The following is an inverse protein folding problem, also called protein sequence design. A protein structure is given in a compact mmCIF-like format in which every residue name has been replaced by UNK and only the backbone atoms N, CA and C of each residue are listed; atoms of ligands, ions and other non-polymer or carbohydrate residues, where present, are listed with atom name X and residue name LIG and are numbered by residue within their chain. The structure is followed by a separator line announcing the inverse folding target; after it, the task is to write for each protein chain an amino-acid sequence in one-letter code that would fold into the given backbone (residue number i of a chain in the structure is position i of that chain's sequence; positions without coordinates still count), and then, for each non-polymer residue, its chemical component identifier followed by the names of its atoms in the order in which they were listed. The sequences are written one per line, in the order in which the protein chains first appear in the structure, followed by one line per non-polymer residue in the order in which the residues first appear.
data_IF_272247334355
#
_entry.id   IF_272247334355
#
_cell.length_a   1.000
_cell.length_b   1.000
_cell.length_c   1.000
_cell.angle_alpha   90.00
_cell.angle_beta   90.00
_cell.angle_gamma   90.00
#
_symmetry.space_group_name_H-M   'P 1'
#
loop_
_entity.id
_entity.type
_entity.pdbx_description
1 polymer ?
#
# COMPACT_ATOMS: atom_id res chain seq x y z
N UNK A 1 -16.21 3.84 -16.96
CA UNK A 1 -15.34 4.43 -15.71
C UNK A 1 -15.99 5.68 -15.62
N UNK A 2 -16.30 6.07 -13.84
CA UNK A 2 -16.87 7.46 -14.03
C UNK A 2 -15.20 8.08 -13.71
N UNK A 3 -15.48 9.41 -14.41
CA UNK A 3 -14.34 10.42 -14.29
C UNK A 3 -13.56 11.03 -12.54
N UNK A 4 -14.83 11.04 -12.00
CA UNK A 4 -14.70 11.06 -11.01
C UNK A 4 -14.19 9.99 -9.80
N UNK A 5 -14.25 8.82 -10.16
CA UNK A 5 -13.60 8.03 -9.43
C UNK A 5 -12.28 7.44 -9.49
N UNK A 6 -11.65 7.82 -11.00
CA UNK A 6 -10.38 7.95 -11.59
C UNK A 6 -9.68 9.37 -10.89
N UNK A 7 -10.80 10.46 -10.79
CA UNK A 7 -9.63 11.76 -9.99
C UNK A 7 -9.44 11.35 -8.42
N UNK A 8 -10.90 10.44 -7.55
CA UNK A 8 -10.50 10.61 -6.34
C UNK A 8 -9.38 9.35 -6.37
N UNK A 9 -9.15 8.37 -7.22
CA UNK A 9 -7.99 7.45 -6.84
C UNK A 9 -6.58 7.69 -7.18
N UNK A 10 -6.52 8.81 -8.25
CA UNK A 10 -4.90 9.62 -8.63
C UNK A 10 -4.57 10.48 -7.02
N UNK A 11 -5.96 11.01 -6.50
CA UNK A 11 -5.92 12.09 -5.36
C UNK A 11 -5.25 11.31 -4.23
N UNK A 12 -5.61 10.02 -4.01
CA UNK A 12 -5.85 9.54 -2.79
C UNK A 12 -3.93 8.54 -3.13
N UNK A 13 -3.69 8.37 -4.47
CA UNK A 13 -2.15 7.79 -4.12
C UNK A 13 -0.81 8.89 -4.21
N UNK A 14 -1.75 10.80 -4.76
CA UNK A 14 -0.32 11.26 -4.49
C UNK A 14 -0.71 12.03 -3.00
N UNK A 15 -1.69 11.55 -2.25
CA UNK A 15 -1.64 12.60 -1.12
C UNK A 15 -0.91 11.19 0.08
N UNK A 16 -1.26 9.73 -0.22
CA UNK A 16 -0.71 8.70 0.93
C UNK A 16 0.66 8.51 0.61
N UNK A 17 1.87 9.02 -0.48
CA UNK A 17 2.68 9.18 -1.11
C UNK A 17 3.51 8.71 0.48
N UNK A 18 4.09 7.18 0.29
CA UNK A 18 5.29 7.10 1.45
C UNK A 18 6.14 8.05 0.87
N UNK A 19 6.76 8.89 1.98
CA UNK A 19 8.14 9.67 1.62
C UNK A 19 9.16 8.41 1.20
N UNK A 20 9.83 7.97 0.10
CA UNK A 20 10.31 7.10 -0.80
C UNK A 20 11.47 8.01 -0.98
N UNK A 21 12.27 8.19 0.19
CA UNK A 21 13.69 9.02 0.06
C UNK A 21 14.05 8.68 -1.41
N UNK A 22 14.07 9.17 -2.32
CA UNK A 22 15.56 8.92 -3.46
C UNK A 22 17.11 8.90 -2.92
N UNK A 23 16.91 8.12 -2.69
CA UNK A 23 19.12 7.42 -2.70
C UNK A 23 19.24 6.46 -1.88
N UNK A 24 18.82 5.41 -2.13
CA UNK A 24 19.84 4.06 -1.30
C UNK A 24 20.06 3.07 -2.33
N UNK A 25 21.39 3.44 -2.33
CA UNK A 25 22.71 2.47 -3.10
C UNK A 25 21.91 1.05 -2.79
N UNK A 26 21.90 0.20 -4.13
CA UNK A 26 21.75 -1.04 -4.48
C UNK A 26 22.16 -2.26 -3.47
N UNK A 27 23.48 -2.10 -3.44
CA UNK A 27 24.77 -2.91 -2.49
C UNK A 27 24.05 -3.57 -1.00
N UNK A 28 23.18 -3.35 -0.55
CA UNK A 28 23.15 -3.97 1.04
C UNK A 28 21.59 -4.56 1.06
N UNK A 29 20.59 -4.86 -0.31
CA UNK A 29 19.35 -5.31 -0.41
C UNK A 29 19.35 -6.85 -0.67
N UNK A 30 19.83 -7.77 0.34
CA UNK A 30 19.51 -9.15 0.37
C UNK A 30 18.44 -9.83 1.30
N UNK A 31 17.93 -8.52 1.87
CA UNK A 31 16.44 -9.42 2.56
C UNK A 31 15.31 -8.32 2.78
N UNK A 32 15.53 -7.14 1.73
CA UNK A 32 14.72 -5.81 1.80
C UNK A 32 13.91 -5.79 0.38
N UNK A 33 12.67 -5.96 0.46
CA UNK A 33 12.19 -5.66 -1.13
C UNK A 33 12.53 -4.48 -1.96
N UNK A 34 13.86 -5.15 -2.97
CA UNK A 34 14.53 -3.81 -3.64
C UNK A 34 13.12 -3.06 -4.76
N UNK A 35 12.21 -3.89 -4.72
CA UNK A 35 10.44 -3.74 -5.29
C UNK A 35 10.02 -2.33 -4.47
N UNK A 36 10.62 -1.93 -3.43
CA UNK A 36 9.87 -1.17 -2.48
C UNK A 36 10.49 0.04 -3.37
N UNK A 37 11.58 0.47 -4.12
CA UNK A 37 12.16 1.58 -4.23
C UNK A 37 12.00 1.82 -5.35
N UNK A 38 10.73 2.61 -5.38
CA UNK A 38 10.76 3.36 -6.52
C UNK A 38 11.83 4.41 -7.31
N UNK A 39 11.75 4.37 -8.93
CA UNK A 39 12.67 5.16 -9.18
C UNK A 39 12.42 6.69 -9.33
N UNK A 40 13.04 7.63 -9.46
CA UNK A 40 12.98 9.27 -9.00
C UNK A 40 11.71 9.00 -10.61
N UNK A 41 10.62 9.84 -10.53
CA UNK A 41 9.84 9.91 -11.14
C UNK A 41 10.37 11.04 -12.79
N UNK A 42 10.12 10.13 -14.14
CA UNK A 42 10.65 11.18 -15.17
C UNK A 42 9.59 12.53 -15.38
N UNK A 43 10.29 13.29 -15.00
CA UNK A 43 9.75 15.03 -14.83
C UNK A 43 9.52 15.41 -16.67
N UNK A 44 9.90 15.01 -17.54
CA UNK A 44 9.88 15.16 -18.82
C UNK A 44 8.34 14.69 -19.52
N UNK A 45 7.73 14.21 -18.54
CA UNK A 45 6.41 13.25 -18.72
C UNK A 45 5.56 14.22 -19.15
N UNK A 46 4.21 14.29 -19.70
CA UNK A 46 3.29 14.95 -19.75
C UNK A 46 2.55 14.85 -18.14
N UNK A 47 1.90 15.47 -17.35
CA UNK A 47 0.97 15.75 -16.35
C UNK A 47 0.78 14.22 -16.02
N UNK A 48 -0.84 14.01 -17.12
CA UNK A 48 -1.59 12.61 -16.90
C UNK A 48 -0.19 11.25 -16.46
N UNK A 49 0.50 10.76 -17.44
CA UNK A 49 1.51 9.95 -17.24
C UNK A 49 2.24 10.14 -16.34
N UNK A 50 2.93 11.19 -15.78
CA UNK A 50 3.69 11.51 -14.62
C UNK A 50 2.81 11.42 -13.55
N UNK A 51 1.66 11.79 -13.41
CA UNK A 51 0.46 10.99 -12.07
C UNK A 51 0.45 9.75 -12.22
N UNK A 52 0.62 9.17 -13.31
CA UNK A 52 -0.10 7.74 -13.33
C UNK A 52 1.35 6.86 -12.96
N UNK A 53 2.52 7.23 -13.23
CA UNK A 53 3.68 6.70 -12.49
C UNK A 53 3.90 6.46 -10.88
N UNK A 54 3.37 7.90 -10.53
CA UNK A 54 3.45 8.25 -9.01
C UNK A 54 2.27 7.29 -8.25
N UNK A 55 1.63 7.00 -9.09
CA UNK A 55 -0.07 6.49 -8.52
C UNK A 55 0.59 4.77 -8.10
N UNK A 56 0.99 4.30 -9.77
CA UNK A 56 1.81 3.08 -9.80
C UNK A 56 2.64 2.60 -8.81
N UNK A 57 3.60 3.73 -8.86
CA UNK A 57 4.35 2.86 -8.15
C UNK A 57 4.72 3.39 -6.34
N UNK A 58 3.45 3.89 -5.97
CA UNK A 58 2.61 3.62 -5.04
C UNK A 58 1.84 2.57 -4.63
N UNK A 59 0.97 2.32 -5.57
CA UNK A 59 0.75 0.85 -5.25
C UNK A 59 1.69 -0.16 -5.18
N UNK A 60 2.44 -0.17 -6.05
CA UNK A 60 3.59 -1.15 -5.84
C UNK A 60 3.60 -1.22 -4.34
N UNK A 61 4.28 -0.03 -3.64
CA UNK A 61 4.58 -0.24 -2.54
C UNK A 61 3.47 -1.11 -1.28
N UNK A 62 2.28 -0.39 -1.61
CA UNK A 62 1.40 -1.17 -0.52
C UNK A 62 1.18 -2.79 -1.46
N UNK A 63 1.38 -3.11 -2.39
CA UNK A 63 0.93 -4.45 -3.09
C UNK A 63 2.36 -5.50 -2.37
N UNK A 64 3.60 -4.93 -2.20
CA UNK A 64 4.67 -5.50 -1.76
C UNK A 64 5.03 -5.65 -0.18
N UNK A 65 4.62 -4.59 0.71
CA UNK A 65 4.58 -4.62 2.08
C UNK A 65 3.60 -5.16 2.45
N UNK A 66 2.39 -6.44 2.22
CA UNK A 66 1.53 -6.52 3.07
C UNK A 66 1.99 -8.48 2.95
N UNK A 67 1.83 -8.77 4.65
CA UNK A 67 2.19 -10.21 5.55
C UNK A 67 0.89 -10.75 4.57
N UNK A 68 1.33 -12.01 3.40
CA UNK A 68 1.06 -12.61 2.64
C UNK A 68 0.27 -13.79 3.54
N UNK A 69 0.03 -13.97 4.75
CA UNK A 69 -0.15 -15.18 5.64
C UNK A 69 -1.78 -14.09 6.28
N UNK A 70 -1.45 -13.50 7.05
CA UNK A 70 -2.69 -12.66 7.68
C UNK A 70 -3.16 -11.42 6.68
N UNK A 71 -2.95 -10.80 5.44
CA UNK A 71 -3.26 -10.18 4.21
C UNK A 71 -3.58 -8.74 4.57
N UNK A 72 -2.74 -8.51 6.10
CA UNK A 72 -2.29 -7.10 6.93
C UNK A 72 -1.15 -6.07 6.25
N UNK A 73 -1.45 -5.26 6.56
CA UNK A 73 -0.05 -4.25 6.26
C UNK A 73 0.61 -4.00 7.19
N UNK A 74 2.20 -3.71 7.59
CA UNK A 74 2.97 -2.98 8.64
C UNK A 74 2.67 -1.84 8.53
N UNK A 75 2.57 -2.03 10.16
CA UNK A 75 2.15 -0.32 10.68
C UNK A 75 3.40 0.92 9.82
N UNK A 76 4.66 0.68 10.15
CA UNK A 76 5.85 1.07 9.59
C UNK A 76 6.81 0.32 9.19
N UNK A 77 7.35 0.87 7.96
CA UNK A 77 8.47 0.15 7.34
C UNK A 77 9.49 1.86 6.91
N UNK A 78 10.71 0.88 7.75
CA UNK A 78 11.76 1.97 7.94
C UNK A 78 13.17 1.49 6.42
N UNK A 79 13.30 2.64 5.96
CA UNK A 79 13.85 1.65 4.80
C UNK A 79 15.43 1.61 4.97
N UNK A 80 15.65 3.06 5.52
CA UNK A 80 16.70 3.30 6.33
C UNK A 80 17.87 2.68 7.36
N UNK A 81 16.41 1.96 8.15
CA UNK A 81 17.00 1.41 8.97
C UNK A 81 16.55 -0.81 8.57
N UNK A 82 15.89 -0.74 7.61
CA UNK A 82 16.01 -2.12 7.18
C UNK A 82 14.89 -2.57 8.11
N UNK A 83 13.73 -2.03 8.40
CA UNK A 83 12.89 -2.57 9.46
C UNK A 83 11.67 -2.76 9.56
N UNK A 84 11.01 -3.45 9.06
CA UNK A 84 9.44 -3.57 9.68
C UNK A 84 8.88 -4.05 9.96
N UNK A 85 7.64 -3.60 10.70
CA UNK A 85 7.14 -3.38 12.12
C UNK A 85 6.05 -4.69 11.96
N UNK A 86 6.64 -5.42 13.21
CA UNK A 86 5.67 -6.64 13.46
C UNK A 86 4.04 -6.67 14.19
N UNK A 87 3.91 -5.30 13.79
CA UNK A 87 2.22 -4.82 13.97
C UNK A 87 1.33 -4.32 13.15
N UNK A 88 0.45 -3.84 12.99
CA UNK A 88 -0.38 -3.27 12.07
C UNK A 88 -0.94 -1.98 12.77
N UNK A 89 -1.60 -1.05 12.44
CA UNK A 89 -3.05 -0.11 13.00
C UNK A 89 -4.38 -0.29 12.05
N UNK A 90 -5.23 -0.29 12.72
CA UNK A 90 -6.67 -0.04 12.13
C UNK A 90 -7.22 1.11 10.95
N UNK A 91 -6.05 2.20 11.04
CA UNK A 91 -6.36 3.43 10.12
C UNK A 91 -5.24 2.68 8.98
N UNK A 92 -4.13 1.82 9.12
CA UNK A 92 -3.34 1.59 8.34
C UNK A 92 -3.59 0.02 7.16
N UNK A 93 -4.71 -0.56 7.79
CA UNK A 93 -5.28 -1.52 7.72
C UNK A 93 -6.52 -1.09 6.41
N UNK A 94 -7.41 -0.31 7.04
CA UNK A 94 -8.39 1.36 6.34
C UNK A 94 -7.79 1.66 4.72
N UNK A 95 -6.29 2.06 4.96
CA UNK A 95 -5.66 2.32 3.67
C UNK A 95 -4.99 1.85 2.97
N UNK A 96 -5.06 0.31 3.17
CA UNK A 96 -4.60 -0.61 2.54
C UNK A 96 -6.11 -1.05 1.83
N UNK A 97 -7.03 -1.03 2.22
CA UNK A 97 -8.34 -1.94 1.34
C UNK A 97 -8.47 -0.32 0.33
N UNK A 98 -8.52 0.60 0.94
CA UNK A 98 -9.04 1.90 -0.09
C UNK A 98 -7.88 2.00 -0.97
N UNK A 99 -6.44 1.34 -0.92
CA UNK A 99 -5.42 0.89 -1.89
C UNK A 99 -5.57 0.36 -2.70
N UNK A 100 -6.20 -0.41 -2.36
CA UNK A 100 -6.72 -2.21 -3.43
C UNK A 100 -7.99 -1.43 -4.02
N UNK A 101 -8.71 -0.51 -3.46
CA UNK A 101 -9.81 0.01 -4.56
C UNK A 101 -9.50 0.75 -5.50
N UNK A 102 -8.43 1.62 -5.28
CA UNK A 102 -8.10 2.62 -5.92
C UNK A 102 -7.21 2.06 -7.18
N UNK A 103 -6.08 0.95 -6.75
CA UNK A 103 -5.56 0.67 -7.87
C UNK A 103 -6.84 -0.12 -8.77
N UNK A 104 -7.72 -1.05 -8.49
CA UNK A 104 -8.79 -1.56 -9.17
C UNK A 104 -9.43 -0.24 -10.46
N UNK A 105 -9.57 0.53 -9.57
CA UNK A 105 -9.98 2.18 -10.28
C UNK A 105 -9.07 2.58 -11.34
N UNK A 106 -7.88 2.88 -11.24
CA UNK A 106 -6.39 2.85 -11.87
C UNK A 106 -6.43 1.97 -13.16
N UNK A 107 -6.92 0.46 -12.83
CA UNK A 107 -6.85 -0.56 -14.02
C UNK A 107 -5.40 -1.48 -13.16
N UNK A 108 -4.49 -0.92 -12.42
CA UNK A 108 -3.50 -1.51 -12.17
C UNK A 108 -3.78 -3.21 -11.66
N UNK A 109 -4.79 -3.57 -11.04
CA UNK A 109 -5.21 -5.10 -11.27
C UNK A 109 -6.80 -5.18 -11.70
N UNK A 110 -7.12 -6.13 -11.84
CA UNK A 110 -8.13 -6.72 -11.97
C UNK A 110 -9.32 -6.62 -10.63
N UNK A 111 -10.76 -6.87 -10.85
CA UNK A 111 -11.85 -7.38 -9.71
C UNK A 111 -11.72 -8.41 -9.23
N UNK A 112 -10.92 -9.40 -9.78
CA UNK A 112 -10.71 -10.83 -8.73
C UNK A 112 -9.73 -10.87 -8.38
N UNK A 113 -8.44 -10.11 -8.16
CA UNK A 113 -7.49 -9.72 -7.43
C UNK A 113 -8.14 -8.33 -6.76
N UNK A 114 -8.86 -7.64 -6.85
CA UNK A 114 -9.06 -6.52 -5.79
C UNK A 114 -10.14 -7.19 -4.41
N UNK A 115 -11.30 -8.21 -5.30
CA UNK A 115 -11.88 -9.07 -4.28
C UNK A 115 -11.22 -9.95 -3.40
N UNK A 116 -9.93 -10.78 -4.15
CA UNK A 116 -9.25 -11.51 -3.34
C UNK A 116 -8.24 -10.68 -1.83
N UNK A 117 -7.65 -9.87 -2.38
CA UNK A 117 -7.17 -8.87 -1.69
C UNK A 117 -7.82 -8.59 -0.50
N UNK A 118 -8.84 -8.17 -0.86
CA UNK A 118 -10.22 -6.95 0.52
C UNK A 118 -10.70 -8.12 0.99
N UNK A 119 -10.92 -9.55 0.63
CA UNK A 119 -11.38 -10.41 1.44
C UNK A 119 -10.72 -11.58 2.62
N UNK A 120 -9.22 -11.29 1.55
CA UNK A 120 -7.94 -11.72 2.92
C UNK A 120 -7.87 -10.76 3.92
N UNK A 121 -7.76 -9.32 4.15
CA UNK A 121 -7.48 -8.13 5.00
C UNK A 121 -9.21 -8.46 5.81
N UNK A 122 -10.12 -8.65 5.03
CA UNK A 122 -11.86 -8.66 6.14
C UNK A 122 -11.89 -9.90 7.09
N UNK A 123 -11.17 -11.20 6.59
CA UNK A 123 -11.35 -12.40 7.06
C UNK A 123 -10.67 -12.54 8.56
N UNK A 124 -9.12 -11.75 7.91
CA UNK A 124 -7.99 -11.42 9.21
C UNK A 124 -8.87 -10.84 10.20
N UNK A 125 -9.45 -9.30 10.19
CA UNK A 125 -9.95 -8.11 10.42
C UNK A 125 -11.27 -9.28 11.57
N UNK A 126 -12.01 -10.03 10.85
CA UNK A 126 -12.57 -10.27 11.63
C UNK A 126 -12.30 -11.04 12.89
N UNK A 127 -11.32 -11.93 12.92
CA UNK A 127 -10.77 -12.63 13.96
C UNK A 127 -9.52 -12.10 15.07
N UNK A 128 -9.94 -10.70 14.81
CA UNK A 128 -9.11 -9.41 15.74
C UNK A 128 -9.85 -9.87 16.96
N UNK A 129 -9.44 -9.37 18.12
CA UNK A 129 -9.89 -9.20 19.29
C UNK A 129 -10.37 -7.69 19.61
N UNK A 130 -11.45 -7.35 20.20
CA UNK A 130 -12.51 -6.52 20.33
C UNK A 130 -12.32 -5.57 21.93
N UNK A 131 -12.48 -4.51 21.85
CA UNK A 131 -13.25 -4.21 23.36
C UNK A 131 -14.49 -3.71 23.56
N UNK A 132 -15.70 -3.76 23.73
CA UNK A 132 -17.11 -3.98 23.36
C UNK A 132 -17.43 -3.17 21.79
N UNK A 133 -17.24 -4.44 20.87
CA UNK A 133 -17.30 -4.03 19.75
C UNK A 133 -16.15 -3.20 18.71
N UNK A 134 -15.27 -2.61 19.57
CA UNK A 134 -14.31 -1.37 18.96
C UNK A 134 -13.23 -2.84 19.12
N UNK A 135 -12.53 -2.43 17.54
CA UNK A 135 -11.00 -2.69 17.17
C UNK A 135 -10.20 -1.87 18.34
N UNK A 136 -9.00 -2.65 18.38
CA UNK A 136 -8.11 -1.64 19.12
C UNK A 136 -7.35 -0.94 18.40
N UNK A 137 -6.27 -0.27 18.13
CA UNK A 137 -5.55 0.70 17.68
C UNK A 137 -4.31 -0.67 16.69
N UNK A 138 -3.95 -1.07 17.69
CA UNK A 138 -2.86 -1.91 16.69
C UNK A 138 -2.65 -3.39 17.15
N UNK A 139 -2.19 -4.23 16.35
CA UNK A 139 -2.41 -5.42 16.51
C UNK A 139 -1.25 -6.03 16.06
N UNK A 140 -0.65 -7.45 16.14
CA UNK A 140 0.27 -8.38 15.53
C UNK A 140 -0.20 -8.56 14.54
N UNK A 141 1.17 -8.57 13.40
CA UNK A 141 1.07 -8.44 12.00
C UNK A 141 0.66 -10.08 11.58
N UNK A 142 1.40 -11.05 12.30
CA UNK A 142 1.64 -12.77 12.50
C UNK A 142 0.42 -13.59 12.76
#
# INVERSE_FOLDING_TARGET
MNLTKKKFAFLFFILIQPNLIANINSDSLLYFPVSLLAQPPDTNLSDNKFLTQIAEDTWKFFENSVYVESGLIPDNIKIAKRQIADYTSITNIGFYILSVICAKELGFINDEQAIFRIQKTISTVKSLPTYNGFYFNWYDIR
#
